data_IF_748988584914
#
_entry.id   IF_748988584914
#
_cell.length_a   1.000
_cell.length_b   1.000
_cell.length_c   1.000
_cell.angle_alpha   90.00
_cell.angle_beta   90.00
_cell.angle_gamma   90.00
#
_symmetry.space_group_name_H-M   'P 1'
#
loop_
_entity.id
_entity.type
_entity.pdbx_description
1 polymer ?
#
# COMPACT_ATOMS: atom_id res chain seq x y z
N UNK A 1 38.30 8.92 -4.74
CA UNK A 1 38.36 7.80 -4.01
C UNK A 1 36.87 7.32 -4.44
N UNK A 2 36.93 6.34 -5.16
CA UNK A 2 35.44 5.95 -5.42
C UNK A 2 35.11 4.65 -4.81
N UNK A 3 34.14 5.17 -3.99
CA UNK A 3 34.12 3.93 -3.14
C UNK A 3 32.66 2.94 -3.48
N UNK A 4 33.07 1.63 -3.64
CA UNK A 4 32.12 0.51 -4.33
C UNK A 4 31.09 0.70 -3.37
N UNK A 5 30.26 0.84 -2.75
CA UNK A 5 28.59 0.32 -2.48
C UNK A 5 28.98 -0.61 -2.91
N UNK A 6 28.68 -2.02 -1.64
CA UNK A 6 27.75 -2.88 -1.62
C UNK A 6 26.45 -3.06 -2.07
N UNK A 7 26.73 -4.21 -2.88
CA UNK A 7 25.53 -4.46 -3.88
C UNK A 7 24.44 -5.11 -3.17
N UNK A 8 24.54 -5.53 -1.71
CA UNK A 8 23.56 -6.49 -0.91
C UNK A 8 22.57 -5.04 0.38
N UNK A 9 23.12 -4.46 0.04
CA UNK A 9 21.78 -3.06 0.87
C UNK A 9 21.31 -1.94 0.26
N UNK A 10 20.67 -2.30 -0.09
CA UNK A 10 19.65 -0.87 -0.50
C UNK A 10 18.97 0.18 0.08
N UNK A 11 19.84 0.72 0.93
CA UNK A 11 19.35 1.95 2.19
C UNK A 11 19.41 3.16 0.52
N UNK A 12 18.07 3.24 0.58
CA UNK A 12 17.78 4.54 -0.08
C UNK A 12 17.73 5.82 1.14
N UNK A 13 18.81 6.39 1.47
CA UNK A 13 19.09 7.68 2.24
C UNK A 13 17.81 8.66 1.50
N UNK A 14 17.37 9.14 1.99
CA UNK A 14 16.73 10.90 1.43
C UNK A 14 17.23 11.38 0.52
N UNK A 15 18.97 11.43 1.11
CA UNK A 15 20.14 12.17 -0.22
C UNK A 15 20.18 11.75 -1.58
N UNK A 16 19.82 10.26 -1.85
CA UNK A 16 19.69 9.38 -3.16
C UNK A 16 18.46 10.08 -3.95
N UNK A 17 17.41 10.16 -3.35
CA UNK A 17 16.60 10.64 -3.90
C UNK A 17 16.44 11.77 -4.55
N UNK A 18 16.91 13.05 -3.41
CA UNK A 18 17.07 14.09 -3.73
C UNK A 18 17.92 14.81 -4.71
N UNK A 19 18.69 13.82 -4.80
CA UNK A 19 20.57 13.57 -5.59
C UNK A 19 20.42 13.71 -7.26
N UNK A 20 19.50 12.02 -7.22
CA UNK A 20 19.67 11.13 -8.55
C UNK A 20 18.07 11.20 -9.08
N UNK A 21 16.93 11.28 -8.19
CA UNK A 21 15.81 11.30 -8.62
C UNK A 21 14.75 12.63 -8.72
N UNK A 22 15.39 13.72 -9.09
CA UNK A 22 14.85 14.76 -8.15
C UNK A 22 13.73 15.07 -8.65
N UNK A 23 13.15 14.58 -9.92
CA UNK A 23 11.68 14.45 -10.57
C UNK A 23 10.71 13.00 -10.34
N UNK A 24 11.26 12.39 -9.28
CA UNK A 24 10.75 11.69 -8.40
C UNK A 24 9.51 12.20 -7.68
N UNK A 25 8.45 11.76 -7.55
CA UNK A 25 7.69 11.85 -6.66
C UNK A 25 6.25 11.20 -6.33
N UNK A 26 5.61 11.17 -4.82
CA UNK A 26 4.86 10.50 -4.40
C UNK A 26 3.85 11.69 -3.64
N UNK A 27 2.48 11.81 -4.04
CA UNK A 27 2.07 12.34 -2.94
C UNK A 27 0.19 11.68 -2.94
N UNK A 28 -0.02 12.00 -1.63
CA UNK A 28 -1.08 11.07 -1.25
C UNK A 28 -2.55 12.33 -0.96
N UNK A 29 -3.56 12.21 -1.81
CA UNK A 29 -4.44 12.85 -1.63
C UNK A 29 -6.26 12.37 -0.79
N UNK A 30 -6.12 12.51 -0.06
CA UNK A 30 -7.40 12.16 0.62
C UNK A 30 -7.96 12.47 1.91
N UNK A 31 -9.19 12.20 2.49
CA UNK A 31 -9.81 13.11 3.43
C UNK A 31 -9.92 11.75 4.30
N UNK A 32 -10.19 12.41 6.02
CA UNK A 32 -10.12 11.25 6.63
C UNK A 32 -11.19 12.20 8.07
N UNK A 33 -12.54 11.29 8.62
CA UNK A 33 -13.11 11.75 9.43
C UNK A 33 -12.92 11.12 10.47
N UNK A 34 -12.52 11.72 11.97
CA UNK A 34 -12.46 10.67 12.97
C UNK A 34 -14.00 11.13 13.97
N UNK A 35 -14.23 10.73 14.67
CA UNK A 35 -15.45 10.78 15.70
C UNK A 35 -15.77 10.12 16.66
N UNK A 36 -15.43 10.37 18.21
CA UNK A 36 -15.49 10.02 19.15
C UNK A 36 -16.53 10.93 19.73
N UNK A 37 -17.03 9.47 21.08
CA UNK A 37 -18.19 9.66 21.57
C UNK A 37 -18.24 8.99 22.77
N UNK A 38 -19.26 9.49 24.11
CA UNK A 38 -19.29 8.59 25.04
C UNK A 38 -21.02 8.07 24.93
N UNK A 39 -21.10 7.06 25.20
CA UNK A 39 -22.21 6.03 25.09
C UNK A 39 -22.94 6.41 26.53
N UNK A 40 -24.39 6.37 26.63
CA UNK A 40 -24.99 5.69 28.00
C UNK A 40 -24.25 4.64 28.26
N UNK A 41 -24.10 5.14 30.06
CA UNK A 41 -23.94 3.83 31.53
C UNK A 41 -22.43 4.21 31.32
N UNK A 42 -21.56 5.29 30.36
CA UNK A 42 -19.89 5.43 30.97
C UNK A 42 -19.66 4.95 29.31
N UNK A 43 -19.95 4.21 28.55
CA UNK A 43 -19.77 3.64 27.14
C UNK A 43 -18.94 4.40 26.68
N UNK A 44 -18.30 3.96 25.55
CA UNK A 44 -17.67 4.65 24.82
C UNK A 44 -17.68 4.06 23.16
N UNK A 45 -17.40 4.97 22.09
CA UNK A 45 -17.18 4.24 20.66
C UNK A 45 -16.27 5.77 19.97
N UNK A 46 -15.40 4.48 19.05
CA UNK A 46 -14.35 5.76 17.97
C UNK A 46 -14.83 4.93 17.03
N UNK A 47 -15.35 6.07 15.65
CA UNK A 47 -15.22 5.56 14.26
C UNK A 47 -14.17 6.67 13.59
N UNK A 48 -13.71 5.84 12.58
CA UNK A 48 -12.89 6.53 11.17
C UNK A 48 -13.38 5.88 9.79
N UNK A 49 -13.67 7.31 9.34
CA UNK A 49 -13.57 7.11 7.82
C UNK A 49 -12.59 7.39 7.06
N UNK A 50 -11.70 6.63 6.40
CA UNK A 50 -10.65 7.69 5.59
C UNK A 50 -11.17 7.27 4.12
N UNK A 51 -10.31 8.01 2.97
CA UNK A 51 -10.45 7.53 1.49
C UNK A 51 -9.55 8.52 0.71
N UNK A 52 -8.72 7.98 0.23
CA UNK A 52 -7.29 8.77 -0.46
C UNK A 52 -6.82 7.84 -1.80
N UNK A 53 -6.63 8.52 -2.99
CA UNK A 53 -5.69 8.08 -3.67
C UNK A 53 -4.21 8.82 -3.41
N UNK A 54 -3.03 7.85 -4.03
CA UNK A 54 -1.99 7.65 -4.53
C UNK A 54 -2.14 8.42 -5.46
N UNK A 55 -0.99 9.14 -5.96
CA UNK A 55 -0.66 10.30 -7.05
C UNK A 55 0.66 9.97 -6.72
N UNK A 56 2.04 9.44 -8.07
CA UNK A 56 3.20 8.93 -8.20
C UNK A 56 3.79 8.76 -9.12
N UNK A 57 5.25 9.92 -9.90
CA UNK A 57 5.90 9.33 -10.47
C UNK A 57 7.09 8.60 -9.86
N UNK A 58 8.10 7.71 -10.90
CA UNK A 58 9.52 7.12 -10.03
C UNK A 58 9.87 6.73 -11.61
N UNK A 59 10.24 7.47 -12.71
CA UNK A 59 10.63 7.02 -13.84
C UNK A 59 12.14 7.53 -13.86
N UNK A 60 12.28 7.92 -12.84
CA UNK A 60 14.27 8.09 -12.92
C UNK A 60 15.00 7.03 -12.90
N UNK A 61 14.87 5.93 -12.39
CA UNK A 61 15.20 4.48 -12.57
C UNK A 61 15.14 4.03 -14.21
N UNK A 62 14.24 3.86 -14.87
CA UNK A 62 13.85 3.51 -16.08
C UNK A 62 14.57 4.58 -17.28
N UNK A 63 14.90 5.98 -16.65
CA UNK A 63 15.60 6.61 -17.25
C UNK A 63 17.60 6.72 -17.32
N UNK A 64 17.71 5.67 -16.33
CA UNK A 64 19.30 5.86 -15.81
C UNK A 64 19.63 4.47 -15.91
N UNK A 65 18.92 3.17 -15.41
CA UNK A 65 19.71 2.42 -15.36
C UNK A 65 18.50 1.06 -16.02
N UNK A 66 17.33 1.01 -15.81
CA UNK A 66 16.29 -0.22 -16.59
C UNK A 66 15.06 0.43 -17.70
N UNK A 67 14.98 0.40 -18.62
CA UNK A 67 13.81 0.59 -19.64
C UNK A 67 12.84 0.19 -19.47
N UNK A 68 12.85 -0.85 -19.17
CA UNK A 68 11.23 -1.11 -18.16
C UNK A 68 11.11 -1.27 -17.52
N UNK A 69 11.65 -0.24 -16.01
CA UNK A 69 10.92 0.60 -15.11
C UNK A 69 10.47 1.99 -15.44
N UNK A 70 10.22 2.42 -16.98
CA UNK A 70 9.58 3.09 -17.10
C UNK A 70 8.14 2.88 -17.89
N UNK A 71 7.83 1.78 -17.60
CA UNK A 71 6.35 0.71 -17.89
C UNK A 71 5.85 1.20 -16.29
N UNK A 72 4.60 1.73 -16.30
CA UNK A 72 4.25 1.75 -15.43
C UNK A 72 4.75 2.84 -13.96
N UNK A 73 5.54 3.15 -14.86
CA UNK A 73 6.44 4.43 -13.51
C UNK A 73 5.76 5.84 -12.75
N UNK A 74 4.25 6.09 -13.82
CA UNK A 74 3.91 6.88 -13.55
C UNK A 74 2.30 6.23 -13.07
N UNK A 75 1.59 6.69 -12.46
CA UNK A 75 0.19 6.02 -12.24
C UNK A 75 -0.66 6.58 -10.85
N UNK A 76 -1.81 6.74 -11.35
CA UNK A 76 -2.58 7.24 -10.26
C UNK A 76 -3.72 5.88 -9.47
N UNK A 77 -4.07 5.94 -8.51
CA UNK A 77 -5.05 5.45 -7.79
C UNK A 77 -6.26 6.14 -7.91
N UNK A 78 -7.18 5.28 -7.68
CA UNK A 78 -8.30 5.58 -7.35
C UNK A 78 -8.64 6.26 -5.95
N UNK A 79 -9.91 6.92 -5.63
CA UNK A 79 -10.41 6.81 -4.45
C UNK A 79 -11.08 5.34 -3.40
N UNK A 80 -10.17 4.98 -2.42
CA UNK A 80 -9.85 4.01 -1.73
C UNK A 80 -10.64 3.99 -0.31
N UNK A 81 -11.70 3.62 -0.42
CA UNK A 81 -12.18 3.60 1.27
C UNK A 81 -11.93 2.98 2.12
N UNK A 82 -11.87 3.19 3.76
CA UNK A 82 -11.51 2.27 4.36
C UNK A 82 -11.89 2.69 5.95
N UNK A 83 -12.27 2.10 6.85
CA UNK A 83 -12.92 2.64 8.29
C UNK A 83 -12.65 1.43 8.95
N UNK A 84 -12.83 1.88 10.55
CA UNK A 84 -12.79 1.62 11.17
C UNK A 84 -14.07 2.06 12.81
N UNK A 85 -14.48 0.95 13.36
CA UNK A 85 -15.45 1.92 14.11
C UNK A 85 -15.55 0.99 15.49
N UNK A 86 -15.30 1.08 16.35
CA UNK A 86 -15.01 0.26 17.69
C UNK A 86 -15.76 0.95 19.16
N UNK A 87 -16.17 0.14 19.96
CA UNK A 87 -16.53 0.93 21.00
C UNK A 87 -17.16 -0.72 22.29
N UNK A 88 -17.45 0.31 23.36
CA UNK A 88 -17.87 -1.10 24.39
C UNK A 88 -19.06 -0.05 24.89
N UNK A 89 -20.16 -0.70 25.31
CA UNK A 89 -21.48 -0.33 26.28
C UNK A 89 -21.95 -1.38 27.49
N UNK A 90 -21.84 -0.99 28.60
CA UNK A 90 -22.17 -1.83 29.64
C UNK A 90 -23.42 -1.37 29.68
N UNK A 91 -23.77 -2.92 29.96
CA UNK A 91 -25.05 -3.41 29.99
C UNK A 91 -25.62 -3.60 31.15
N UNK A 92 -26.69 -3.91 31.55
CA UNK A 92 -27.38 -3.93 33.51
C UNK A 92 -26.94 -5.80 33.46
N UNK A 93 -27.31 -5.91 34.72
CA UNK A 93 -26.25 -6.96 35.74
C UNK A 93 -25.14 -7.30 35.43
N UNK A 94 -23.95 -6.12 35.45
CA UNK A 94 -22.46 -5.87 35.23
C UNK A 94 -22.25 -6.63 34.37
N UNK A 95 -22.67 -6.78 33.09
CA UNK A 95 -22.58 -7.37 31.74
C UNK A 95 -21.81 -5.76 30.76
N UNK A 96 -21.07 -6.64 29.87
CA UNK A 96 -20.91 -5.41 28.56
C UNK A 96 -20.93 -5.95 27.39
N UNK A 97 -21.09 -5.28 26.31
CA UNK A 97 -20.75 -5.52 24.81
C UNK A 97 -19.43 -4.84 24.37
N UNK A 98 -18.78 -5.28 23.94
CA UNK A 98 -17.95 -4.75 23.20
C UNK A 98 -17.77 -5.47 21.38
N UNK A 99 -17.04 -4.25 20.77
CA UNK A 99 -16.98 -4.93 19.45
C UNK A 99 -15.83 -3.69 18.65
N UNK A 100 -15.01 -4.11 17.34
CA UNK A 100 -14.30 -3.56 16.18
C UNK A 100 -15.15 -4.33 15.32
N UNK A 101 -15.40 -2.95 14.45
CA UNK A 101 -15.72 -3.27 12.69
C UNK A 101 -14.33 -2.66 12.13
N UNK A 102 -13.67 -3.14 11.47
CA UNK A 102 -12.50 -2.73 10.45
C UNK A 102 -12.97 -2.98 8.92
N UNK A 103 -12.96 -2.43 7.89
CA UNK A 103 -12.93 -2.87 6.62
C UNK A 103 -11.58 -1.99 5.74
N UNK A 104 -10.74 -3.05 5.39
CA UNK A 104 -9.81 -2.32 4.57
C UNK A 104 -9.53 -2.22 3.06
N UNK A 105 -9.18 -1.47 1.88
CA UNK A 105 -9.62 -1.66 1.02
C UNK A 105 -8.67 -3.28 0.48
N UNK A 106 -8.12 -3.70 -0.49
CA UNK A 106 -7.70 -4.09 -1.06
C UNK A 106 -6.39 -3.85 -1.53
N UNK A 107 -5.22 -4.62 -1.80
CA UNK A 107 -3.95 -3.58 -2.34
C UNK A 107 -4.35 -4.30 -3.98
N UNK A 108 -3.17 -3.44 -4.73
CA UNK A 108 -3.43 -3.74 -6.34
C UNK A 108 -3.00 -4.92 -6.50
N UNK A 109 -3.44 -5.69 -7.55
CA UNK A 109 -3.19 -6.78 -8.14
C UNK A 109 -1.73 -6.59 -9.26
N UNK A 110 -0.99 -7.26 -8.83
CA UNK A 110 0.03 -7.76 -9.78
C UNK A 110 0.24 -8.80 -10.54
N UNK A 111 0.34 -8.61 -11.98
CA UNK A 111 0.79 -10.04 -12.43
C UNK A 111 2.39 -9.63 -13.38
N UNK A 112 2.65 -10.56 -13.36
CA UNK A 112 4.57 -10.40 -13.67
C UNK A 112 4.43 -11.28 -14.65
N UNK A 113 5.02 -10.91 -15.89
CA UNK A 113 5.66 -12.36 -17.03
C UNK A 113 7.49 -12.49 -17.02
N UNK A 114 8.15 -13.50 -16.72
CA UNK A 114 9.18 -13.90 -16.60
C UNK A 114 9.56 -13.58 -18.15
N UNK A 115 10.28 -13.01 -19.18
CA UNK A 115 10.71 -13.29 -20.46
C UNK A 115 11.87 -13.65 -20.56
N UNK A 116 12.67 -14.31 -21.69
CA UNK A 116 13.76 -14.79 -21.75
C UNK A 116 13.98 -14.20 -23.86
N UNK A 117 15.50 -14.28 -23.55
CA UNK A 117 15.68 -14.14 -25.08
C UNK A 117 15.06 -15.12 -26.24
N UNK A 118 14.63 -16.42 -25.84
CA UNK A 118 14.01 -16.83 -26.45
C UNK A 118 12.58 -16.62 -26.66
N UNK A 119 11.89 -15.66 -26.27
CA UNK A 119 10.55 -15.23 -26.24
C UNK A 119 10.25 -13.82 -27.15
N UNK A 120 11.52 -13.05 -27.26
CA UNK A 120 11.87 -11.91 -28.07
C UNK A 120 12.79 -12.43 -29.48
N UNK A 121 13.51 -13.15 -29.49
CA UNK A 121 14.47 -13.71 -30.38
C UNK A 121 15.55 -13.10 -30.39
N UNK A 122 16.07 -12.53 -29.58
CA UNK A 122 17.50 -11.86 -29.14
C UNK A 122 17.69 -11.76 -27.84
N UNK A 123 19.35 -11.55 -27.63
CA UNK A 123 19.89 -11.24 -26.06
C UNK A 123 19.40 -10.46 -25.36
N UNK A 124 18.69 -10.72 -24.10
CA UNK A 124 18.55 -8.84 -23.28
C UNK A 124 19.46 -8.76 -22.52
N UNK A 125 19.21 -7.06 -22.62
CA UNK A 125 20.43 -6.76 -22.28
C UNK A 125 20.15 -6.11 -20.80
N UNK A 126 20.80 -6.19 -20.18
CA UNK A 126 20.27 -5.98 -18.02
C UNK A 126 19.64 -7.02 -17.88
N UNK A 127 19.75 -8.09 -18.24
CA UNK A 127 18.94 -9.57 -17.72
C UNK A 127 19.60 -9.68 -16.27
N UNK A 128 18.58 -10.35 -15.49
CA UNK A 128 19.20 -10.92 -14.10
C UNK A 128 20.54 -12.63 -14.91
N UNK A 129 21.10 -12.87 -14.02
CA UNK A 129 22.67 -13.59 -14.37
C UNK A 129 21.76 -14.89 -14.94
N UNK A 130 20.54 -15.27 -15.14
CA UNK A 130 19.96 -16.66 -16.08
C UNK A 130 19.38 -15.83 -17.18
N UNK A 131 19.93 -14.59 -17.56
CA UNK A 131 19.28 -14.32 -18.33
C UNK A 131 17.92 -13.96 -18.64
N UNK A 132 16.89 -13.35 -17.60
CA UNK A 132 15.89 -13.01 -17.92
C UNK A 132 15.36 -12.27 -17.10
N UNK A 133 14.40 -10.92 -17.61
CA UNK A 133 13.67 -9.72 -16.97
C UNK A 133 12.31 -9.86 -16.68
N UNK A 134 11.85 -10.05 -15.77
CA UNK A 134 10.13 -9.65 -15.33
C UNK A 134 9.48 -8.67 -15.86
N UNK A 135 8.42 -8.47 -16.49
CA UNK A 135 7.53 -7.32 -16.66
C UNK A 135 6.02 -7.29 -16.51
N UNK A 136 5.93 -5.91 -15.63
CA UNK A 136 4.74 -5.82 -14.87
C UNK A 136 3.55 -6.04 -16.33
N UNK A 137 2.66 -6.71 -16.03
CA UNK A 137 1.51 -6.60 -17.04
C UNK A 137 0.30 -5.57 -16.97
N UNK A 138 -0.31 -5.97 -15.39
CA UNK A 138 -1.20 -5.27 -15.45
C UNK A 138 -0.54 -3.63 -14.31
N UNK A 139 -1.03 -2.21 -14.84
CA UNK A 139 -0.75 -1.14 -14.31
C UNK A 139 -1.10 -1.06 -12.73
N UNK A 140 -0.33 -0.68 -11.92
CA UNK A 140 -0.80 -0.60 -10.78
C UNK A 140 -2.04 0.29 -10.39
N UNK A 141 -2.51 0.41 -9.73
CA UNK A 141 -4.11 1.22 -9.06
C UNK A 141 -5.22 1.09 -10.10
N UNK A 142 -5.05 -0.03 -11.45
CA UNK A 142 -6.00 0.06 -11.96
C UNK A 142 -6.94 -1.75 -11.68
N UNK A 143 -6.35 -2.44 -10.97
CA UNK A 143 -7.01 -3.49 -10.47
C UNK A 143 -6.77 -3.91 -8.97
N UNK A 144 -7.31 -4.98 -8.22
CA UNK A 144 -7.32 -4.52 -6.61
C UNK A 144 -8.11 -5.89 -6.26
N UNK A 145 -7.02 -6.56 -4.94
CA UNK A 145 -8.05 -7.77 -4.62
C UNK A 145 -9.49 -7.04 -3.30
N UNK A 146 -10.42 -8.08 -3.46
CA UNK A 146 -11.53 -7.40 -2.55
C UNK A 146 -11.32 -6.50 -1.19
N UNK A 147 -12.00 -6.05 -0.90
CA UNK A 147 -11.88 -5.49 0.43
C UNK A 147 -12.12 -6.54 1.39
N UNK A 148 -10.97 -6.12 2.64
CA UNK A 148 -11.21 -7.45 4.12
C UNK A 148 -11.67 -6.26 5.00
N UNK A 149 -12.72 -7.49 5.41
CA UNK A 149 -13.78 -6.88 6.36
C UNK A 149 -13.64 -7.71 7.60
N UNK A 150 -13.01 -7.20 9.19
CA UNK A 150 -13.48 -7.73 10.12
C UNK A 150 -14.47 -7.74 11.02
N UNK A 151 -15.08 -8.62 11.42
CA UNK A 151 -15.77 -8.13 12.89
C UNK A 151 -15.57 -8.58 14.19
N UNK A 152 -15.47 -8.36 14.92
CA UNK A 152 -14.95 -9.18 16.20
C UNK A 152 -16.29 -8.58 17.64
N UNK A 153 -16.32 -9.10 18.19
CA UNK A 153 -17.41 -8.82 19.07
C UNK A 153 -17.02 -9.78 20.26
N UNK A 154 -17.29 -9.17 21.28
CA UNK A 154 -17.22 -9.66 23.18
C UNK A 154 -18.00 -9.41 24.18
N UNK A 155 -18.20 -10.43 24.41
CA UNK A 155 -19.69 -10.30 25.94
C UNK A 155 -18.44 -10.46 27.13
N UNK A 156 -18.87 -9.39 28.02
CA UNK A 156 -18.31 -9.85 29.71
C UNK A 156 -19.46 -9.79 30.47
N UNK A 157 -19.34 -10.32 31.33
CA UNK A 157 -18.97 -10.61 32.45
C UNK A 157 -18.72 -10.07 33.63
N UNK A 158 -19.27 -9.03 34.80
CA UNK A 158 -18.17 -8.81 35.87
C UNK A 158 -18.88 -9.81 36.71
N UNK A 159 -18.14 -10.30 37.75
CA UNK A 159 -18.46 -11.09 39.22
C UNK A 159 -17.92 -10.57 40.22
#
# INVERSE_FOLDING_TARGET
>A
VYEFADPSFAYSTGERLMTLAPDDWRTWNGFEVIVDGRLPRGGFMNASFTAGANEQSFCTEGRLDDPNELRFCEWDEPFRPMGKLFGAVPLPFDTMISGLFQMFSGGHREARWRVDAADIGRPLINADDAGTTNVELIEPGTQFYDATTTLLVRFIKDV
#
